data_IF_900392703006
#
_entry.id   IF_900392703006
#
_cell.length_a   1.000
_cell.length_b   1.000
_cell.length_c   1.000
_cell.angle_alpha   90.00
_cell.angle_beta   90.00
_cell.angle_gamma   90.00
#
_symmetry.space_group_name_H-M   'P 1'
#
loop_
_entity.id
_entity.type
_entity.pdbx_description
1 polymer ?
#
# COMPACT_ATOMS: atom_id res chain seq x y z
N UNK A 1 9.27 -12.41 -5.22
CA UNK A 1 9.58 -11.55 -4.55
C UNK A 1 9.36 -10.33 -5.41
N UNK A 2 8.81 -8.79 -5.09
CA UNK A 2 8.72 -8.06 -5.66
C UNK A 2 9.86 -6.70 -5.33
N UNK A 3 10.72 -6.45 -6.13
CA UNK A 3 11.60 -5.47 -6.34
C UNK A 3 11.24 -3.87 -6.83
N UNK A 4 11.03 -3.37 -5.35
CA UNK A 4 10.85 -1.75 -6.20
C UNK A 4 11.85 -0.47 -5.64
N UNK A 5 12.49 0.09 -6.62
CA UNK A 5 12.58 1.50 -6.21
C UNK A 5 11.59 2.29 -5.72
N UNK A 6 11.84 3.00 -4.24
CA UNK A 6 11.54 3.76 -3.18
C UNK A 6 10.29 4.86 -3.95
N UNK A 7 10.80 5.52 -5.07
CA UNK A 7 10.70 6.62 -5.50
C UNK A 7 9.25 6.67 -6.55
N UNK A 8 8.96 4.79 -6.89
CA UNK A 8 8.45 4.70 -8.04
C UNK A 8 6.92 3.98 -6.69
N UNK A 9 7.38 4.34 -5.76
CA UNK A 9 5.77 4.24 -4.80
C UNK A 9 5.15 5.55 -4.51
N UNK A 10 6.39 6.36 -5.09
CA UNK A 10 4.89 8.03 -4.60
C UNK A 10 4.34 8.44 -5.27
N UNK A 11 3.18 9.24 -4.62
CA UNK A 11 2.56 10.13 -5.75
C UNK A 11 2.87 11.14 -6.91
N UNK A 12 4.12 11.77 -6.28
CA UNK A 12 4.56 12.84 -7.26
C UNK A 12 5.82 12.31 -8.27
N UNK A 13 6.02 11.23 -8.97
CA UNK A 13 6.99 11.04 -9.96
C UNK A 13 6.72 10.75 -10.93
N UNK A 14 6.23 11.58 -11.74
CA UNK A 14 5.90 11.61 -13.58
C UNK A 14 7.17 10.83 -13.85
N UNK A 15 8.50 10.73 -13.97
CA UNK A 15 9.63 9.95 -14.61
C UNK A 15 9.49 8.58 -14.36
N UNK A 16 8.91 7.74 -13.43
CA UNK A 16 8.76 6.29 -13.40
C UNK A 16 8.46 5.99 -14.61
N UNK A 17 9.32 5.69 -15.12
CA UNK A 17 9.32 4.60 -16.45
C UNK A 17 9.35 3.36 -16.57
N UNK A 18 8.60 2.35 -17.22
CA UNK A 18 9.02 0.93 -17.11
C UNK A 18 10.48 0.15 -16.68
N UNK A 19 9.96 0.61 -15.36
CA UNK A 19 11.65 0.10 -15.11
C UNK A 19 11.87 -0.55 -12.90
N UNK A 20 11.02 0.85 -13.04
CA UNK A 20 11.00 0.90 -11.52
C UNK A 20 10.74 -0.17 -10.97
N UNK A 21 10.23 -1.16 -11.19
CA UNK A 21 9.77 -2.46 -10.34
C UNK A 21 9.64 -3.76 -11.16
N UNK A 22 10.20 -4.77 -10.51
CA UNK A 22 9.78 -6.24 -11.03
C UNK A 22 9.46 -7.35 -10.01
N UNK A 23 9.16 -8.74 -10.32
CA UNK A 23 9.49 -9.70 -9.70
C UNK A 23 10.64 -10.57 -10.13
N UNK A 24 11.22 -11.12 -9.58
CA UNK A 24 12.36 -12.16 -9.18
C UNK A 24 12.92 -12.58 -10.86
N UNK A 25 11.97 -13.02 -11.69
CA UNK A 25 11.82 -13.55 -12.99
C UNK A 25 12.68 -12.45 -14.15
N UNK A 26 12.24 -11.03 -13.30
CA UNK A 26 12.37 -10.10 -14.31
C UNK A 26 10.93 -9.46 -15.03
N UNK A 27 9.98 -9.95 -14.33
CA UNK A 27 8.72 -9.66 -14.99
C UNK A 27 8.53 -8.01 -14.58
N UNK A 28 8.52 -6.78 -15.53
CA UNK A 28 7.74 -5.83 -15.32
C UNK A 28 6.43 -5.47 -14.26
N UNK A 29 6.28 -4.76 -13.40
CA UNK A 29 4.95 -4.27 -12.49
C UNK A 29 4.85 -2.89 -12.76
N UNK A 30 3.56 -2.69 -12.92
CA UNK A 30 3.47 -1.55 -12.86
C UNK A 30 3.46 -0.66 -11.75
N UNK A 31 3.84 0.59 -11.92
CA UNK A 31 3.41 1.55 -10.36
C UNK A 31 2.51 1.34 -9.66
N UNK A 32 1.19 1.50 -10.37
CA UNK A 32 -0.23 1.44 -9.78
C UNK A 32 -0.09 0.02 -8.88
N UNK A 33 0.22 -1.43 -9.63
CA UNK A 33 0.35 -2.65 -9.08
C UNK A 33 1.27 -2.64 -7.64
N UNK A 34 2.09 -1.94 -8.36
CA UNK A 34 3.49 -2.15 -6.83
C UNK A 34 3.02 -1.72 -5.69
N UNK A 35 2.63 -0.20 -6.08
CA UNK A 35 1.92 0.57 -5.00
C UNK A 35 1.02 -0.39 -4.17
N UNK A 36 -0.32 -0.72 -4.85
CA UNK A 36 -1.24 -1.78 -4.12
C UNK A 36 -0.45 -2.99 -3.04
N UNK A 37 0.25 -3.79 -3.85
CA UNK A 37 1.03 -4.86 -3.53
C UNK A 37 1.93 -4.63 -2.22
N UNK A 38 2.60 -3.07 -2.16
CA UNK A 38 2.88 -2.98 -0.86
C UNK A 38 2.61 -2.11 0.16
N UNK A 39 0.86 -2.15 -0.12
CA UNK A 39 -0.03 -1.72 1.06
C UNK A 39 0.15 -2.30 2.49
N UNK A 40 0.05 -3.48 1.90
CA UNK A 40 -0.11 -4.74 3.39
C UNK A 40 1.09 -5.68 3.60
N UNK A 41 1.91 -5.64 2.76
CA UNK A 41 3.06 -6.57 2.30
C UNK A 41 4.30 -6.29 3.35
N UNK A 42 4.83 -6.93 4.08
CA UNK A 42 6.01 -6.56 4.25
C UNK A 42 7.22 -6.37 3.53
N UNK A 43 7.72 -5.23 3.56
CA UNK A 43 8.44 -4.73 2.85
C UNK A 43 10.03 -4.48 3.39
N UNK A 44 11.27 -4.85 3.10
CA UNK A 44 12.66 -4.60 3.04
C UNK A 44 13.54 -3.78 2.52
N UNK A 45 13.77 -2.42 3.15
CA UNK A 45 14.77 -1.29 2.44
C UNK A 45 16.05 -2.39 2.02
N UNK A 46 16.19 -2.28 1.12
CA UNK A 46 17.49 -2.20 0.64
C UNK A 46 18.11 -0.95 0.47
N UNK A 47 19.50 -0.75 1.08
CA UNK A 47 20.60 0.56 0.79
C UNK A 47 21.56 -0.07 -0.13
N UNK A 48 21.64 1.03 -1.54
CA UNK A 48 22.26 0.24 -2.15
C UNK A 48 23.24 2.02 -2.82
N UNK A 49 24.53 1.25 -3.01
CA UNK A 49 25.57 2.45 -3.42
C UNK A 49 25.31 2.35 -4.79
N UNK A 50 26.25 3.26 -5.32
CA UNK A 50 26.05 4.23 -6.78
C UNK A 50 26.22 3.27 -7.27
N UNK A 51 27.17 2.59 -7.08
CA UNK A 51 27.64 1.23 -8.14
C UNK A 51 26.77 -0.14 -7.89
N UNK A 52 25.58 -0.26 -7.42
CA UNK A 52 24.41 -1.18 -7.26
C UNK A 52 24.88 -2.18 -6.79
N UNK A 53 26.15 -1.98 -5.52
CA UNK A 53 26.08 -2.95 -4.36
C UNK A 53 25.61 -2.86 -3.30
N UNK A 54 25.31 -3.78 -2.49
CA UNK A 54 23.96 -3.90 -1.15
C UNK A 54 25.02 -3.18 0.00
N UNK A 55 24.90 -1.55 0.55
CA UNK A 55 25.63 -1.54 1.67
C UNK A 55 24.78 -1.83 3.16
N UNK A 56 23.53 -1.88 2.95
CA UNK A 56 22.68 -2.17 3.98
C UNK A 56 21.46 -2.82 3.63
N UNK A 57 20.66 -3.71 4.70
CA UNK A 57 19.06 -4.30 4.29
C UNK A 57 18.35 -4.28 5.93
N UNK A 58 17.73 -3.11 5.99
CA UNK A 58 17.08 -2.80 7.07
C UNK A 58 15.92 -3.83 7.63
N UNK A 59 15.39 -3.89 8.38
CA UNK A 59 14.45 -4.66 9.08
C UNK A 59 13.05 -4.65 8.24
N UNK A 60 12.66 -5.70 7.91
CA UNK A 60 11.12 -5.45 7.10
C UNK A 60 10.23 -4.60 8.48
N UNK A 61 9.52 -3.62 7.71
CA UNK A 61 9.12 -2.50 8.56
C UNK A 61 7.67 -2.50 7.68
N UNK A 62 6.69 -3.11 8.16
CA UNK A 62 5.41 -2.14 8.21
C UNK A 62 4.61 -4.29 7.42
N UNK A 63 3.89 -4.21 7.98
CA UNK A 63 2.64 -5.41 7.86
C UNK A 63 1.54 -4.61 8.56
N UNK A 64 0.50 -4.68 8.16
CA UNK A 64 -0.90 -4.69 8.87
C UNK A 64 -0.85 -5.52 9.65
N UNK A 65 -0.44 -4.99 11.28
CA UNK A 65 0.03 -6.67 12.28
C UNK A 65 -1.22 -7.01 12.11
N UNK A 66 -1.40 -8.70 12.95
CA UNK A 66 -2.82 -9.18 13.18
C UNK A 66 -3.94 -7.98 13.88
N UNK A 67 -3.31 -7.60 14.96
CA UNK A 67 -4.42 -6.53 15.79
C UNK A 67 -4.74 -5.58 15.30
N UNK A 68 -3.85 -4.59 14.48
CA UNK A 68 -4.92 -3.96 13.12
C UNK A 68 -5.98 -4.74 12.45
N UNK A 69 -5.02 -5.39 11.78
CA UNK A 69 -5.99 -5.87 10.50
C UNK A 69 -7.33 -6.38 11.11
N UNK A 70 -7.42 -7.17 13.28
CA UNK A 70 -8.97 -7.64 13.84
C UNK A 70 -9.21 -6.63 13.63
N UNK A 71 -9.27 -4.82 14.26
CA UNK A 71 -9.64 -3.76 14.43
C UNK A 71 -10.03 -3.21 13.17
N UNK A 72 -9.36 -3.45 11.99
CA UNK A 72 -9.73 -3.14 10.97
C UNK A 72 -11.14 -4.19 10.40
N UNK A 73 -10.91 -5.37 10.36
CA UNK A 73 -12.03 -6.10 10.46
C UNK A 73 -13.69 -6.09 11.03
N UNK A 74 -13.11 -5.88 12.16
CA UNK A 74 -14.38 -5.13 13.39
C UNK A 74 -14.89 -3.41 13.09
N UNK A 75 -13.90 -2.34 12.04
CA UNK A 75 -14.86 -1.12 12.03
C UNK A 75 -15.60 -1.70 10.53
N UNK A 76 -14.70 -1.82 9.36
CA UNK A 76 -15.04 -2.31 7.95
C UNK A 76 -16.01 -3.07 7.51
N UNK A 77 -16.20 -4.25 8.48
CA UNK A 77 -17.13 -5.57 8.16
C UNK A 77 -17.13 -5.51 7.23
N UNK A 78 -16.04 -5.27 5.71
CA UNK A 78 -16.11 -5.90 4.38
C UNK A 78 -15.07 -4.38 3.68
N UNK A 79 -15.43 -4.37 2.36
CA UNK A 79 -14.92 -3.83 1.45
C UNK A 79 -15.60 -2.46 1.79
N UNK A 80 -15.10 -1.16 1.97
CA UNK A 80 -15.32 0.09 2.32
C UNK A 80 -15.92 0.98 0.74
N UNK A 81 -15.07 0.58 -0.12
CA UNK A 81 -15.59 1.19 -1.37
C UNK A 81 -17.71 1.32 -1.79
N UNK A 82 -17.80 2.79 -1.40
CA UNK A 82 -19.59 2.90 -1.53
C UNK A 82 -19.73 1.62 -2.44
N UNK A 83 -21.44 1.19 -1.70
CA UNK A 83 -21.91 -0.04 -2.46
C UNK A 83 -21.46 -1.14 -2.82
N UNK A 84 -20.37 -1.23 -2.38
CA UNK A 84 -19.73 -2.85 -2.16
C UNK A 84 -19.78 -3.61 -1.20
N UNK A 85 -20.66 -4.88 -1.41
CA UNK A 85 -20.64 -6.04 -0.05
C UNK A 85 -19.71 -7.21 0.10
N UNK A 86 -18.55 -7.27 -0.71
CA UNK A 86 -17.74 -7.95 -0.95
C UNK A 86 -16.67 -8.10 0.56
N UNK A 87 -16.56 -9.42 0.99
CA UNK A 87 -15.76 -9.68 2.30
C UNK A 87 -14.46 -10.07 2.22
N UNK A 88 -13.85 -10.49 0.84
CA UNK A 88 -12.32 -10.93 1.17
C UNK A 88 -11.74 -9.25 0.86
N UNK A 89 -10.95 -9.29 1.83
CA UNK A 89 -10.47 -7.68 1.66
C UNK A 89 -8.90 -7.53 1.98
N UNK A 90 -8.19 -6.20 1.49
CA UNK A 90 -6.71 -6.42 1.55
C UNK A 90 -6.76 -5.09 2.49
N UNK A 91 -6.08 -4.70 3.53
CA UNK A 91 -5.69 -3.34 3.69
C UNK A 91 -5.23 -2.74 3.21
N UNK A 92 -5.50 -1.54 2.63
CA UNK A 92 -4.91 -0.28 2.09
C UNK A 92 -4.52 1.26 3.01
N UNK A 93 -3.24 1.82 2.21
CA UNK A 93 -3.59 2.93 3.09
C UNK A 93 -4.10 4.03 2.56
N UNK A 94 -4.68 4.48 3.09
CA UNK A 94 -5.44 5.80 2.73
C UNK A 94 -4.48 7.25 1.99
N UNK A 95 -3.31 7.16 2.78
CA UNK A 95 -2.13 8.07 2.68
C UNK A 95 -1.27 6.90 2.32
N UNK A 96 -0.41 6.92 0.98
CA UNK A 96 0.61 5.42 1.23
C UNK A 96 1.85 5.77 1.73
N UNK A 97 2.32 4.84 2.74
CA UNK A 97 3.57 4.85 3.57
C UNK A 97 4.97 5.45 2.70
N UNK A 98 4.89 5.09 1.72
CA UNK A 98 6.05 5.96 0.94
C UNK A 98 6.40 6.97 0.81
N UNK A 99 4.62 7.75 1.17
CA UNK A 99 4.13 9.32 1.19
C UNK A 99 4.49 9.57 2.52
N UNK A 100 5.14 9.09 3.56
CA UNK A 100 4.87 9.03 4.87
C UNK A 100 3.62 9.04 5.71
N UNK A 101 2.81 8.40 5.14
CA UNK A 101 1.67 7.27 5.75
C UNK A 101 1.91 6.65 7.14
N UNK A 102 1.15 6.79 7.89
CA UNK A 102 1.49 5.65 8.72
C UNK A 102 0.90 4.39 9.18
N UNK A 103 1.09 3.47 9.93
CA UNK A 103 0.23 2.10 9.48
C UNK A 103 -0.30 2.17 10.90
N UNK A 104 -1.87 2.58 10.81
CA UNK A 104 -2.59 3.11 11.53
C UNK A 104 -4.28 2.68 11.88
N UNK A 105 -5.01 2.32 12.61
CA UNK A 105 -6.46 1.90 12.11
C UNK A 105 -6.76 3.49 11.83
N UNK A 106 -6.32 5.17 11.98
CA UNK A 106 -6.78 6.06 11.17
C UNK A 106 -6.42 6.00 9.65
N UNK A 107 -5.62 5.63 9.11
CA UNK A 107 -4.93 5.41 7.88
C UNK A 107 -5.23 4.33 6.95
N UNK A 108 -5.88 3.20 7.69
CA UNK A 108 -5.48 2.00 7.05
C UNK A 108 -7.00 2.14 6.56
N UNK A 109 -8.03 0.95 5.83
CA UNK A 109 -8.98 0.69 4.94
C UNK A 109 -8.97 -0.74 4.35
N UNK A 110 -10.12 -1.70 4.28
CA UNK A 110 -10.79 -2.47 3.96
C UNK A 110 -11.04 -2.33 2.86
N UNK A 111 -10.49 -2.94 1.55
CA UNK A 111 -10.81 -3.09 -0.06
C UNK A 111 -10.96 -4.56 -0.54
N UNK A 112 -11.86 -4.67 -1.20
CA UNK A 112 -11.21 -5.57 -2.18
C UNK A 112 -10.35 -5.87 -3.29
N UNK A 113 -10.23 -6.44 -3.75
CA UNK A 113 -9.29 -6.48 -5.10
C UNK A 113 -9.86 -5.58 -6.36
N UNK A 114 -11.45 -5.69 -6.08
CA UNK A 114 -11.83 -5.05 -7.60
C UNK A 114 -11.83 -3.39 -7.39
N UNK A 115 -11.97 -3.03 -6.41
CA UNK A 115 -11.26 -1.53 -5.43
C UNK A 115 -9.71 -1.27 -5.04
N UNK A 116 -9.24 -0.40 -6.06
CA UNK A 116 -7.98 0.30 -6.13
C UNK A 116 -8.20 1.23 -4.65
N UNK A 117 -7.28 1.10 -3.65
CA UNK A 117 -7.07 2.52 -3.06
C UNK A 117 -6.98 3.48 -3.57
N UNK A 118 -8.11 4.36 -3.43
CA UNK A 118 -8.19 5.72 -3.77
C UNK A 118 -6.93 6.73 -3.93
N UNK A 119 -6.91 7.75 -4.77
CA UNK A 119 -4.96 8.68 -4.52
C UNK A 119 -5.19 9.13 -3.24
N UNK A 120 -4.52 9.77 -2.42
CA UNK A 120 -4.38 10.60 -1.17
C UNK A 120 -5.41 11.55 -1.25
N UNK A 121 -6.06 11.75 0.35
CA UNK A 121 -6.99 13.38 0.15
C UNK A 121 -7.94 13.02 -0.59
N UNK A 122 -8.42 11.95 -1.45
CA UNK A 122 -10.23 12.02 -1.80
C UNK A 122 -10.70 11.32 -0.80
N UNK A 123 -10.50 10.78 0.28
CA UNK A 123 -11.43 9.68 1.31
C UNK A 123 -11.06 9.98 2.80
N UNK A 124 -11.94 10.41 3.47
CA UNK A 124 -11.84 10.79 4.76
C UNK A 124 -12.37 9.25 5.34
N UNK A 125 -11.73 8.65 6.32
CA UNK A 125 -12.33 7.57 7.29
C UNK A 125 -13.14 8.10 8.67
N UNK A 126 -14.49 8.02 8.33
CA UNK A 126 -15.21 8.32 9.49
C UNK A 126 -15.54 7.12 10.64
N UNK A 127 -15.49 6.80 11.70
CA UNK A 127 -15.60 6.28 12.63
C UNK A 127 -16.59 5.40 12.14
N UNK A 128 -17.49 4.51 12.23
CA UNK A 128 -18.58 3.53 12.31
C UNK A 128 -19.15 3.87 10.81
N UNK A 129 -18.65 4.57 10.25
CA UNK A 129 -19.78 4.81 9.07
C UNK A 129 -19.43 4.20 7.49
N UNK A 130 -19.12 4.09 6.28
CA UNK A 130 -19.12 3.54 5.04
C UNK A 130 -17.55 5.41 4.77
N UNK A 131 -16.95 5.09 4.29
CA UNK A 131 -16.29 5.76 3.56
C UNK A 131 -16.27 6.64 2.67
N UNK A 132 -16.48 7.78 2.43
CA UNK A 132 -16.97 8.74 1.60
C UNK A 132 -15.58 9.05 1.04
N UNK A 133 -16.27 9.24 -0.12
CA UNK A 133 -15.20 10.31 -1.36
C UNK A 133 -15.02 11.97 -0.34
N UNK A 134 -14.23 12.54 -0.49
CA UNK A 134 -13.84 13.77 -0.11
C UNK A 134 -14.38 14.79 -1.54
#
# INVERSE_FOLDING_TARGET
>A
MLHVELDALREEDPTCGAGCSHLDDGVRVSHETSRRLSCDSAVVPLFLHAEGWILDAGHARRVVNPALRRALDARDKGCRFPGCGLRYTEAHHVRHWADAGETSLANCVLLCRHHPAPPAGRWSLRPGAASVPV
#
